data_IF_738130588124
#
_entry.id   IF_738130588124
#
_cell.length_a   1.000
_cell.length_b   1.000
_cell.length_c   1.000
_cell.angle_alpha   90.00
_cell.angle_beta   90.00
_cell.angle_gamma   90.00
#
_symmetry.space_group_name_H-M   'P 1'
#
loop_
_entity.id
_entity.type
_entity.pdbx_description
1 polymer ?
#
# COMPACT_ATOMS: atom_id res chain seq x y z
N UNK A 1 -34.29 -0.55 16.54
CA UNK A 1 -33.52 0.12 15.97
C UNK A 1 -32.16 0.63 17.22
N UNK A 2 -31.42 -0.41 17.37
CA UNK A 2 -30.30 0.22 18.29
C UNK A 2 -29.18 1.22 17.87
N UNK A 3 -29.25 1.94 18.64
CA UNK A 3 -27.98 3.40 17.98
C UNK A 3 -27.25 3.69 19.23
N UNK A 4 -25.72 3.90 19.15
CA UNK A 4 -25.15 4.16 20.08
C UNK A 4 -24.50 5.71 19.63
N UNK A 5 -24.32 6.52 20.70
CA UNK A 5 -24.23 8.05 20.44
C UNK A 5 -22.26 8.34 21.07
N UNK A 6 -21.62 8.70 20.57
CA UNK A 6 -20.58 9.39 21.37
C UNK A 6 -20.47 10.96 21.29
N UNK A 7 -20.50 12.00 22.05
CA UNK A 7 -20.11 13.34 22.44
C UNK A 7 -18.99 13.79 22.93
N UNK A 8 -18.64 14.87 22.09
CA UNK A 8 -17.61 15.28 22.85
C UNK A 8 -17.00 16.42 23.96
N UNK A 9 -16.47 15.85 24.73
CA UNK A 9 -16.24 16.38 26.11
C UNK A 9 -16.15 18.20 26.37
N UNK A 10 -15.97 18.88 25.30
CA UNK A 10 -15.79 20.28 25.21
C UNK A 10 -16.41 20.60 24.33
N UNK A 11 -17.80 20.15 23.58
CA UNK A 11 -18.68 20.62 23.40
C UNK A 11 -19.60 19.36 23.02
N UNK A 12 -21.10 19.32 23.73
CA UNK A 12 -22.00 18.75 23.85
C UNK A 12 -22.83 18.35 22.90
N UNK A 13 -22.60 19.67 21.56
CA UNK A 13 -23.43 19.22 20.50
C UNK A 13 -22.53 18.40 19.71
N UNK A 14 -21.38 18.78 19.48
CA UNK A 14 -20.51 17.60 18.87
C UNK A 14 -20.58 15.98 19.16
N UNK A 15 -21.20 15.51 17.82
CA UNK A 15 -21.73 13.82 18.29
C UNK A 15 -21.43 13.44 16.66
N UNK A 16 -21.35 12.19 17.10
CA UNK A 16 -21.12 10.92 16.22
C UNK A 16 -22.54 9.69 16.58
N UNK A 17 -23.45 9.51 15.86
CA UNK A 17 -23.62 8.69 16.16
C UNK A 17 -24.04 7.49 14.76
N UNK A 18 -23.91 6.48 15.80
CA UNK A 18 -23.84 5.37 14.87
C UNK A 18 -25.38 4.03 15.29
N UNK A 19 -26.08 3.70 13.75
CA UNK A 19 -26.74 2.66 14.09
C UNK A 19 -26.73 1.82 12.85
N UNK A 20 -27.58 0.74 12.72
CA UNK A 20 -28.26 -0.11 12.03
C UNK A 20 -29.18 -0.06 11.52
N UNK A 21 -29.23 -0.04 10.20
CA UNK A 21 -30.26 0.06 9.72
C UNK A 21 -30.00 -0.83 8.04
N UNK A 22 -31.59 -1.54 7.62
CA UNK A 22 -31.39 -2.22 6.35
C UNK A 22 -30.47 -3.23 5.88
N UNK A 23 -29.78 -3.49 7.10
CA UNK A 23 -28.45 -4.28 7.03
C UNK A 23 -26.94 -4.04 6.74
N UNK A 24 -26.96 -2.40 7.24
CA UNK A 24 -25.61 -1.35 6.68
C UNK A 24 -25.56 -0.86 8.11
N UNK A 25 -24.57 -0.23 8.63
CA UNK A 25 -23.88 0.11 9.69
C UNK A 25 -23.47 1.72 9.28
N UNK A 26 -24.56 2.20 9.90
CA UNK A 26 -24.38 4.04 9.28
C UNK A 26 -23.85 4.82 10.35
N UNK A 27 -23.25 6.06 10.08
CA UNK A 27 -22.40 6.62 10.81
C UNK A 27 -22.96 8.08 10.38
N UNK A 28 -23.72 8.34 11.39
CA UNK A 28 -23.26 10.25 11.23
C UNK A 28 -23.11 10.85 11.98
N UNK A 29 -22.53 11.81 11.29
CA UNK A 29 -21.84 13.31 12.13
C UNK A 29 -22.38 13.90 12.15
N UNK A 30 -22.37 14.49 13.51
CA UNK A 30 -23.26 15.91 13.92
C UNK A 30 -22.15 16.84 14.25
N UNK A 31 -20.94 16.22 13.98
CA UNK A 31 -19.73 17.67 13.59
C UNK A 31 -18.77 16.70 13.04
N UNK A 32 -17.06 17.66 12.67
CA UNK A 32 -16.16 17.04 12.22
C UNK A 32 -15.30 16.58 13.09
N UNK A 33 -15.36 16.86 14.42
CA UNK A 33 -14.27 16.25 15.63
C UNK A 33 -15.40 16.06 16.44
N UNK A 34 -14.71 14.37 17.20
CA UNK A 34 -15.52 14.56 18.67
C UNK A 34 -13.87 14.01 19.46
N UNK A 35 -13.87 14.32 20.52
CA UNK A 35 -13.15 14.31 21.90
C UNK A 35 -13.55 13.53 22.74
N UNK A 36 -13.63 12.43 23.07
CA UNK A 36 -14.27 12.20 24.01
C UNK A 36 -13.29 11.21 25.23
N UNK A 37 -13.91 11.21 26.41
CA UNK A 37 -13.13 10.07 27.47
C UNK A 37 -12.72 8.99 26.71
N UNK A 38 -11.45 8.30 27.17
CA UNK A 38 -11.13 7.27 26.80
C UNK A 38 -11.67 5.69 27.20
N UNK A 39 -12.67 6.02 28.07
CA UNK A 39 -13.65 5.24 28.36
C UNK A 39 -14.96 4.91 27.66
N UNK A 40 -15.33 6.65 27.57
CA UNK A 40 -16.41 6.80 26.48
C UNK A 40 -16.43 6.41 25.56
N UNK A 41 -15.14 6.41 24.53
CA UNK A 41 -14.40 5.73 23.44
C UNK A 41 -14.32 4.61 23.53
N UNK A 42 -14.14 3.50 24.85
CA UNK A 42 -14.03 2.25 24.54
C UNK A 42 -15.12 1.31 24.84
N UNK A 43 -16.66 2.42 25.40
CA UNK A 43 -18.03 2.00 25.49
C UNK A 43 -18.37 2.16 23.84
N UNK A 44 -17.95 2.88 23.21
CA UNK A 44 -18.95 3.61 21.92
C UNK A 44 -18.32 2.71 20.85
N UNK A 45 -16.85 2.19 21.00
CA UNK A 45 -16.33 1.02 20.10
C UNK A 45 -17.04 -0.64 20.66
N UNK A 46 -17.06 -0.83 21.31
CA UNK A 46 -17.79 -2.04 21.54
C UNK A 46 -19.59 -1.90 21.13
N UNK A 47 -19.78 -0.58 21.48
CA UNK A 47 -21.17 -0.54 20.50
C UNK A 47 -21.07 -0.80 19.16
N UNK A 48 -20.27 -0.53 18.41
CA UNK A 48 -20.19 -0.68 17.21
C UNK A 48 -19.74 -1.93 17.02
N UNK A 49 -18.91 -2.87 17.29
CA UNK A 49 -18.70 -4.05 17.62
C UNK A 49 -20.59 -5.09 17.83
N UNK A 50 -20.82 -4.50 18.58
CA UNK A 50 -22.37 -5.10 18.89
C UNK A 50 -23.10 -5.20 17.73
N UNK A 51 -23.21 -3.53 17.24
CA UNK A 51 -24.09 -3.28 15.89
C UNK A 51 -23.61 -4.29 14.78
N UNK A 52 -22.01 -4.39 14.57
CA UNK A 52 -21.80 -5.64 13.63
C UNK A 52 -22.48 -6.82 13.55
N UNK A 53 -22.05 -7.19 14.57
CA UNK A 53 -22.44 -8.50 15.15
C UNK A 53 -24.17 -8.76 14.76
N UNK A 54 -24.79 -7.83 14.96
CA UNK A 54 -26.41 -7.99 15.02
C UNK A 54 -26.34 -8.04 13.62
N UNK A 55 -25.66 -7.42 12.59
CA UNK A 55 -25.86 -7.12 11.37
C UNK A 55 -25.42 -9.02 10.91
N UNK A 56 -23.88 -8.84 10.61
CA UNK A 56 -23.71 -10.44 9.91
C UNK A 56 -23.58 -11.23 11.02
N UNK A 57 -24.38 -11.72 12.01
CA UNK A 57 -24.38 -12.78 13.25
C UNK A 57 -22.97 -13.09 13.82
N UNK A 58 -22.33 -12.04 13.68
CA UNK A 58 -20.82 -12.14 14.63
C UNK A 58 -20.14 -13.25 13.99
N UNK A 59 -19.93 -13.75 12.71
CA UNK A 59 -19.23 -14.57 11.25
C UNK A 59 -18.08 -13.84 11.73
N UNK A 60 -16.45 -14.69 11.98
CA UNK A 60 -15.20 -14.34 11.95
C UNK A 60 -15.01 -14.01 10.48
N UNK A 61 -15.15 -12.80 10.43
CA UNK A 61 -14.69 -11.87 9.27
C UNK A 61 -13.36 -12.19 8.79
N UNK A 62 -13.79 -12.47 6.92
CA UNK A 62 -12.56 -12.98 6.05
C UNK A 62 -11.14 -12.03 6.81
N UNK A 63 -9.87 -12.64 6.89
CA UNK A 63 -8.68 -12.22 7.24
C UNK A 63 -8.78 -10.32 6.78
N UNK A 64 -8.40 -9.40 7.96
CA UNK A 64 -8.05 -8.09 7.24
C UNK A 64 -7.26 -8.12 5.76
N UNK A 65 -8.07 -7.38 4.84
CA UNK A 65 -7.34 -7.47 3.98
C UNK A 65 -5.94 -7.09 4.23
N UNK A 66 -4.90 -7.25 3.54
CA UNK A 66 -3.28 -6.79 3.70
C UNK A 66 -3.35 -5.35 3.57
N UNK A 67 -2.65 -4.79 4.60
CA UNK A 67 -2.55 -3.12 3.88
C UNK A 67 -1.98 -2.52 3.06
N UNK A 68 -2.06 -2.32 1.66
CA UNK A 68 -1.76 -2.08 0.65
C UNK A 68 -1.32 -0.96 0.23
N UNK A 69 -1.50 -0.35 1.32
CA UNK A 69 -0.87 1.35 0.97
C UNK A 69 0.36 1.67 1.49
N UNK A 70 1.07 2.38 0.40
CA UNK A 70 2.49 2.84 0.18
C UNK A 70 2.92 2.50 1.58
N UNK A 71 4.03 2.54 1.67
CA UNK A 71 4.96 2.64 3.17
C UNK A 71 6.39 3.46 2.94
N UNK A 72 6.98 3.99 3.70
CA UNK A 72 8.49 4.46 4.16
C UNK A 72 9.00 3.38 3.16
N UNK A 73 9.92 3.72 2.96
CA UNK A 73 10.73 2.53 2.05
C UNK A 73 10.36 1.74 0.73
N UNK A 74 9.13 1.23 0.33
CA UNK A 74 8.19 1.53 -0.86
C UNK A 74 8.98 2.00 -1.90
N UNK A 75 9.58 0.91 -2.77
CA UNK A 75 9.71 1.40 -4.16
C UNK A 75 8.32 1.19 -5.28
N UNK A 76 8.13 2.81 -5.64
CA UNK A 76 6.94 3.19 -6.14
C UNK A 76 7.35 4.19 -7.89
N UNK A 77 5.72 3.52 -8.60
CA UNK A 77 5.93 4.47 -9.78
C UNK A 77 5.09 5.28 -9.46
N UNK A 78 5.37 6.51 -9.86
CA UNK A 78 4.65 8.03 -9.46
C UNK A 78 3.28 7.82 -10.70
N UNK A 79 1.92 8.24 -10.08
CA UNK A 79 1.08 8.35 -11.21
C UNK A 79 0.37 9.30 -11.62
N UNK A 80 0.40 10.34 -10.21
CA UNK A 80 0.21 11.64 -10.25
C UNK A 80 0.86 12.12 -9.55
N UNK A 81 1.24 13.54 -10.08
CA UNK A 81 2.35 14.29 -9.17
C UNK A 81 1.14 15.54 -8.29
N UNK A 82 2.55 16.42 -8.30
CA UNK A 82 1.90 18.03 -7.55
C UNK A 82 1.22 19.10 -8.40
N UNK A 83 0.17 19.35 -8.82
CA UNK A 83 -0.45 20.18 -9.58
C UNK A 83 0.22 21.88 -9.48
N UNK A 84 0.60 21.86 -8.55
CA UNK A 84 0.80 22.96 -8.40
C UNK A 84 2.46 23.08 -8.56
N UNK A 85 3.09 22.23 -8.31
CA UNK A 85 5.06 22.02 -9.23
C UNK A 85 5.04 21.37 -9.68
N UNK A 86 6.06 21.46 -10.75
CA UNK A 86 6.40 20.75 -12.18
C UNK A 86 5.50 19.44 -12.56
N UNK A 87 4.45 20.23 -12.73
CA UNK A 87 3.24 19.04 -13.14
C UNK A 87 3.52 18.18 -14.44
N UNK A 88 3.36 17.11 -14.45
CA UNK A 88 3.96 16.13 -15.42
C UNK A 88 5.39 15.75 -15.31
N UNK A 89 6.46 16.48 -14.69
CA UNK A 89 7.59 15.90 -14.83
C UNK A 89 8.08 14.43 -13.92
N UNK A 90 7.11 14.04 -13.14
CA UNK A 90 7.49 13.19 -12.25
C UNK A 90 6.64 11.61 -12.29
N UNK A 91 5.98 12.20 -13.35
CA UNK A 91 4.71 10.97 -13.75
C UNK A 91 5.21 9.64 -14.49
N UNK A 92 4.73 8.40 -13.93
CA UNK A 92 5.81 7.00 -14.58
C UNK A 92 7.41 7.07 -14.09
N UNK A 93 8.02 8.20 -13.43
CA UNK A 93 9.40 7.71 -12.53
C UNK A 93 9.07 6.76 -11.83
N UNK A 94 10.18 6.30 -11.01
CA UNK A 94 10.62 4.94 -10.10
C UNK A 94 11.13 5.86 -9.13
N UNK A 95 10.51 5.86 -7.60
CA UNK A 95 11.37 6.64 -6.72
C UNK A 95 10.69 5.70 -5.74
N UNK A 96 11.75 6.08 -4.43
CA UNK A 96 11.79 5.44 -3.18
C UNK A 96 10.38 6.50 -2.39
N UNK A 97 9.69 5.82 -1.84
CA UNK A 97 8.71 6.79 -1.06
C UNK A 97 9.80 7.00 0.63
N UNK A 98 10.18 8.40 0.89
CA UNK A 98 10.72 8.88 2.00
C UNK A 98 9.95 9.32 3.12
N UNK A 99 8.75 9.53 2.46
CA UNK A 99 7.50 9.85 3.88
C UNK A 99 6.21 10.05 2.94
N UNK A 100 5.15 9.75 3.83
CA UNK A 100 3.19 9.58 3.83
C UNK A 100 2.63 9.99 4.53
N UNK A 101 2.97 11.65 5.28
CA UNK A 101 2.86 12.66 6.04
C UNK A 101 2.41 13.51 5.20
N UNK A 102 2.46 13.74 4.25
CA UNK A 102 2.53 15.15 3.19
C UNK A 102 1.09 15.44 3.51
N UNK A 103 0.70 17.05 3.04
CA UNK A 103 -0.67 17.46 2.82
C UNK A 103 -1.56 16.41 1.97
N UNK A 104 -2.79 16.52 2.35
CA UNK A 104 -3.77 16.22 1.55
C UNK A 104 -3.75 16.17 0.32
N UNK A 105 -3.35 17.25 -0.77
CA UNK A 105 -2.64 17.05 -1.70
C UNK A 105 -1.79 16.14 -2.39
N UNK A 106 -0.77 16.18 -1.57
CA UNK A 106 0.50 15.73 -2.06
C UNK A 106 0.99 14.88 -0.62
N UNK A 107 0.39 13.70 -0.23
CA UNK A 107 0.62 12.85 0.80
C UNK A 107 1.87 11.99 1.03
N UNK A 108 2.82 11.68 -0.23
CA UNK A 108 3.95 10.57 -0.55
C UNK A 108 5.11 11.83 -1.03
N UNK A 109 6.06 11.66 0.01
CA UNK A 109 7.14 12.30 -0.68
C UNK A 109 7.93 10.96 -1.30
N UNK A 110 8.79 10.87 -2.49
CA UNK A 110 9.47 10.04 -3.32
C UNK A 110 10.69 10.79 -3.70
N UNK A 111 11.48 10.03 -3.60
CA UNK A 111 13.17 10.16 -3.74
C UNK A 111 13.59 9.38 -5.11
N UNK A 112 13.99 9.92 -6.35
CA UNK A 112 14.57 9.75 -7.36
C UNK A 112 15.74 9.36 -7.87
N UNK A 113 16.80 9.74 -6.65
CA UNK A 113 18.42 9.98 -7.09
C UNK A 113 18.60 10.93 -5.55
N UNK A 114 20.26 11.08 -5.50
CA UNK A 114 20.35 11.41 -4.33
C UNK A 114 21.06 12.84 -4.30
N UNK A 115 19.87 13.93 -5.44
CA UNK A 115 19.75 15.08 -5.07
C UNK A 115 18.91 15.30 -4.25
N UNK A 116 19.12 17.26 -3.59
CA UNK A 116 17.99 17.25 -2.24
C UNK A 116 16.87 17.98 -2.93
N UNK A 117 15.95 18.03 -2.20
CA UNK A 117 14.54 18.88 -2.70
C UNK A 117 14.43 19.87 -3.89
N UNK A 118 14.19 20.22 -4.73
CA UNK A 118 13.87 21.14 -5.90
C UNK A 118 15.02 20.21 -7.02
N UNK A 119 15.48 19.48 -7.51
CA UNK A 119 16.03 18.95 -8.34
C UNK A 119 15.13 18.05 -8.89
N UNK A 120 15.91 17.63 -9.84
CA UNK A 120 15.32 16.32 -10.47
C UNK A 120 15.59 15.23 -10.28
N UNK A 121 16.61 15.38 -10.03
CA UNK A 121 17.19 13.70 -8.83
C UNK A 121 17.08 13.83 -7.77
N UNK A 122 16.27 15.13 -6.82
CA UNK A 122 15.87 14.93 -5.46
C UNK A 122 15.07 14.12 -4.92
N UNK A 123 14.07 14.81 -4.06
CA UNK A 123 13.22 14.42 -3.86
C UNK A 123 11.68 15.36 -3.85
N UNK A 124 10.48 14.97 -4.40
CA UNK A 124 9.64 15.55 -4.49
C UNK A 124 8.26 15.01 -3.70
N UNK A 125 7.23 16.02 -3.58
CA UNK A 125 5.88 15.30 -2.91
C UNK A 125 4.67 15.07 -4.30
N UNK A 126 4.41 13.95 -4.12
CA UNK A 126 3.52 13.37 -5.34
C UNK A 126 2.13 13.46 -4.32
N UNK A 127 1.01 13.00 -5.28
CA UNK A 127 -0.25 13.24 -5.10
C UNK A 127 -0.86 11.70 -5.42
N UNK A 128 -0.55 10.99 -6.27
CA UNK A 128 -0.72 9.13 -6.33
C UNK A 128 0.74 8.58 -6.66
N UNK A 129 0.87 7.41 -5.84
CA UNK A 129 1.78 6.48 -6.39
C UNK A 129 1.18 5.38 -6.38
N UNK A 130 1.89 4.39 -7.53
CA UNK A 130 1.46 2.34 -7.07
C UNK A 130 3.02 2.17 -6.89
N UNK A 131 2.87 0.63 -6.30
CA UNK A 131 3.90 -0.11 -6.08
C UNK A 131 4.64 -0.20 -7.60
N UNK A 132 5.96 -0.29 -6.82
CA UNK A 132 6.71 -0.81 -8.60
C UNK A 132 6.78 -2.48 -8.46
N UNK A 133 6.05 -3.22 -9.46
CA UNK A 133 6.45 -4.16 -9.84
C UNK A 133 7.76 -4.76 -9.09
N UNK A 134 8.30 -5.69 -7.98
CA UNK A 134 9.46 -5.80 -7.95
C UNK A 134 9.81 -5.87 -8.98
N UNK A 135 11.55 -5.18 -9.51
CA UNK A 135 12.15 -5.24 -10.24
C UNK A 135 12.86 -6.39 -10.44
N UNK A 136 12.91 -7.53 -10.95
CA UNK A 136 13.76 -8.50 -11.00
C UNK A 136 15.12 -8.99 -10.03
N UNK A 137 15.50 -7.84 -9.30
CA UNK A 137 16.58 -7.90 -8.71
C UNK A 137 17.15 -7.83 -7.06
N UNK A 138 15.68 -8.64 -6.99
CA UNK A 138 15.24 -9.48 -5.30
C UNK A 138 15.56 -11.11 -5.42
N UNK A 139 15.71 -11.61 -6.84
CA UNK A 139 15.83 -12.76 -6.64
C UNK A 139 17.63 -13.15 -6.00
N UNK A 140 17.46 -12.91 -4.48
CA UNK A 140 19.52 -13.21 -4.25
C UNK A 140 19.38 -14.76 -4.36
N UNK A 141 18.40 -15.62 -4.71
CA UNK A 141 18.44 -17.19 -5.27
C UNK A 141 17.66 -17.31 -6.10
N UNK A 142 18.27 -17.61 -7.21
CA UNK A 142 17.34 -18.26 -8.92
C UNK A 142 17.07 -19.14 -8.27
N UNK A 143 15.40 -18.91 -8.38
CA UNK A 143 14.46 -20.27 -9.19
C UNK A 143 14.89 -21.29 -9.63
N UNK A 144 14.97 -22.55 -9.60
CA UNK A 144 14.82 -23.72 -10.51
C UNK A 144 14.27 -23.14 -11.89
N UNK A 145 13.13 -22.43 -11.96
CA UNK A 145 12.06 -22.18 -12.87
C UNK A 145 13.01 -20.70 -13.64
N UNK A 146 13.72 -20.10 -13.24
CA UNK A 146 14.53 -18.93 -13.38
C UNK A 146 15.50 -19.57 -14.26
N UNK A 147 16.56 -20.45 -13.93
CA UNK A 147 17.59 -21.17 -14.77
C UNK A 147 17.23 -21.82 -15.66
N UNK A 148 16.05 -22.13 -16.08
CA UNK A 148 15.20 -23.01 -17.09
C UNK A 148 14.89 -22.04 -17.89
N UNK A 149 13.83 -20.60 -17.93
CA UNK A 149 14.28 -19.89 -18.60
C UNK A 149 15.13 -19.21 -19.22
N UNK A 150 16.24 -18.94 -18.21
CA UNK A 150 17.50 -18.33 -18.99
C UNK A 150 18.19 -19.48 -20.13
N UNK A 151 18.18 -20.51 -19.67
CA UNK A 151 18.58 -21.75 -20.45
C UNK A 151 17.95 -21.71 -22.11
N UNK A 152 16.91 -21.73 -21.93
CA UNK A 152 15.85 -21.87 -23.11
C UNK A 152 15.93 -20.21 -24.13
N UNK A 153 16.05 -19.53 -23.17
CA UNK A 153 16.91 -18.27 -23.96
C UNK A 153 18.54 -18.34 -24.41
N UNK A 154 19.23 -18.91 -24.37
CA UNK A 154 20.55 -19.11 -24.50
C UNK A 154 20.81 -20.05 -25.65
N UNK A 155 19.57 -21.40 -25.82
CA UNK A 155 19.63 -22.18 -26.63
C UNK A 155 19.05 -21.68 -28.00
N UNK A 156 18.17 -20.93 -27.61
CA UNK A 156 17.31 -20.56 -29.19
C UNK A 156 16.55 -21.46 -29.54
N UNK A 157 16.25 -21.69 -30.81
CA UNK A 157 15.50 -22.47 -31.48
C UNK A 157 16.10 -23.92 -31.97
N UNK A 158 17.22 -23.84 -31.81
CA UNK A 158 17.78 -24.99 -32.45
C UNK A 158 19.45 -25.10 -31.33
N UNK A 159 19.81 -25.48 -30.45
CA UNK A 159 21.04 -25.72 -29.74
C UNK A 159 22.08 -26.66 -30.50
N UNK A 160 23.20 -26.18 -30.33
CA UNK A 160 24.03 -26.68 -30.70
C UNK A 160 24.80 -27.62 -29.72
N UNK A 161 25.32 -28.80 -30.28
CA UNK A 161 25.57 -30.29 -29.04
C UNK A 161 27.17 -29.09 -28.10
N UNK A 162 27.25 -27.95 -28.51
CA UNK A 162 28.26 -27.34 -27.35
C UNK A 162 27.14 -26.59 -26.71
N UNK A 163 25.96 -25.85 -26.90
CA UNK A 163 25.26 -25.49 -26.18
C UNK A 163 24.34 -26.25 -24.80
N UNK A 164 24.56 -27.76 -25.24
CA UNK A 164 23.54 -28.43 -24.66
C UNK A 164 24.71 -29.08 -23.68
N UNK A 165 25.94 -29.05 -23.79
CA UNK A 165 27.01 -29.58 -22.78
C UNK A 165 27.05 -28.33 -21.77
N UNK A 166 27.35 -27.46 -22.18
CA UNK A 166 28.06 -26.05 -21.38
C UNK A 166 26.07 -25.69 -20.51
N UNK A 167 24.97 -26.00 -20.97
CA UNK A 167 23.63 -26.08 -19.86
C UNK A 167 23.88 -27.38 -19.10
N UNK A 168 24.45 -28.83 -19.82
CA UNK A 168 24.47 -29.67 -18.63
C UNK A 168 25.55 -29.93 -17.52
N UNK A 169 26.62 -28.86 -17.82
CA UNK A 169 28.10 -28.76 -16.91
C UNK A 169 27.18 -27.89 -15.78
N UNK A 170 26.67 -26.73 -16.47
CA UNK A 170 26.09 -25.62 -15.34
C UNK A 170 24.73 -26.80 -14.37
N UNK A 171 24.09 -27.13 -14.89
CA UNK A 171 23.04 -28.02 -14.09
C UNK A 171 23.65 -28.94 -12.60
N UNK A 172 25.04 -29.31 -13.35
CA UNK A 172 26.02 -30.19 -12.75
C UNK A 172 26.87 -29.63 -11.42
N UNK A 173 26.31 -28.35 -11.47
CA UNK A 173 27.14 -27.44 -10.71
C UNK A 173 28.98 -27.16 -10.99
N UNK A 174 29.42 -27.87 -12.16
CA UNK A 174 30.79 -28.16 -11.94
C UNK A 174 31.86 -26.83 -12.84
N UNK A 175 30.47 -25.74 -12.81
CA UNK A 175 31.45 -23.95 -13.42
C UNK A 175 31.77 -23.03 -12.10
N UNK A 176 31.63 -23.57 -11.23
CA UNK A 176 32.07 -22.71 -9.96
C UNK A 176 33.14 -22.66 -9.82
#
# INVERSE_FOLDING_TARGET
>A
MTEYKIECRYNRSDTITVLAEDGEIWFKPGSDNVSPTPDAARTFARGILALADEVDGGAAKAEPAEDTRPKVGDRVIVVEDDPDDRTGEFVGLVGTVVSVNGGFSTPFKVKFGDGHHGRADGYWWCRGVKPASPAADTITTPTREAYLHRAAELLGANPSASDLIELADYLAGEGA
#
